data_IF_201378082069
#
_entry.id   IF_201378082069
#
_cell.length_a   1.000
_cell.length_b   1.000
_cell.length_c   1.000
_cell.angle_alpha   90.00
_cell.angle_beta   90.00
_cell.angle_gamma   90.00
#
_symmetry.space_group_name_H-M   'P 1'
#
loop_
_entity.id
_entity.type
_entity.pdbx_description
1 polymer ?
#
# COMPACT_ATOMS: atom_id res chain seq x y z
N UNK A 1 11.63 11.00 -19.77
CA UNK A 1 11.73 9.80 -20.41
C UNK A 1 11.80 10.08 -21.90
N UNK A 2 10.97 10.67 -22.32
CA UNK A 2 10.93 11.41 -23.78
C UNK A 2 11.76 12.59 -24.04
N UNK A 3 11.71 13.61 -23.37
CA UNK A 3 12.99 14.51 -23.11
C UNK A 3 13.98 13.88 -23.00
N UNK A 4 14.24 12.30 -22.57
CA UNK A 4 16.33 11.72 -22.94
C UNK A 4 16.02 11.37 -23.94
N UNK A 5 15.32 10.40 -24.14
CA UNK A 5 15.16 9.12 -25.12
C UNK A 5 14.56 9.34 -26.02
N UNK A 6 14.13 10.73 -26.90
CA UNK A 6 13.43 10.95 -28.36
C UNK A 6 12.00 10.11 -28.11
N UNK A 7 12.13 10.17 -29.50
CA UNK A 7 11.17 9.15 -30.27
C UNK A 7 11.15 7.70 -30.26
N UNK A 8 12.41 6.84 -28.87
CA UNK A 8 12.70 5.75 -29.01
C UNK A 8 11.69 4.89 -27.20
N UNK A 9 11.04 6.27 -26.88
CA UNK A 9 10.27 6.10 -25.79
C UNK A 9 8.72 5.11 -26.22
N UNK A 10 8.22 4.37 -25.65
CA UNK A 10 6.80 3.24 -26.37
C UNK A 10 6.26 3.18 -24.56
N UNK A 11 5.17 3.87 -24.97
CA UNK A 11 4.38 3.31 -24.13
C UNK A 11 3.14 2.30 -23.75
N UNK A 12 3.27 1.20 -23.04
CA UNK A 12 2.58 -0.01 -23.01
C UNK A 12 1.81 -0.23 -21.84
N UNK A 13 0.78 0.42 -22.16
CA UNK A 13 -0.65 -0.13 -21.20
C UNK A 13 -1.99 -0.75 -21.96
N UNK A 14 -2.89 -1.00 -20.80
CA UNK A 14 -4.23 -1.30 -20.56
C UNK A 14 -5.12 -0.80 -21.55
N UNK A 15 -5.31 0.36 -21.34
CA UNK A 15 -6.24 1.53 -22.07
C UNK A 15 -5.86 1.98 -23.67
N UNK A 16 -4.52 1.21 -24.19
CA UNK A 16 -4.20 1.11 -25.43
C UNK A 16 -4.97 0.17 -26.12
N UNK A 17 -5.59 1.13 -27.64
CA UNK A 17 -6.52 -0.14 -28.61
C UNK A 17 -5.59 -0.84 -28.84
N UNK A 18 -6.84 -1.60 -29.66
CA UNK A 18 -6.48 -2.79 -29.53
C UNK A 18 -5.32 -2.57 -31.28
N UNK A 19 -5.79 -1.95 -32.39
CA UNK A 19 -5.21 -0.72 -33.18
C UNK A 19 -3.49 -0.80 -32.62
N UNK A 20 -3.69 0.09 -31.75
CA UNK A 20 -2.80 1.06 -30.67
C UNK A 20 -1.44 -0.32 -30.80
N UNK A 21 -1.88 -1.39 -30.04
CA UNK A 21 -1.38 -2.71 -29.10
C UNK A 21 -0.81 -3.59 -30.88
N UNK A 22 -1.51 -3.49 -31.70
CA UNK A 22 -1.13 -4.30 -32.62
C UNK A 22 0.27 -3.39 -33.79
N UNK A 23 -0.39 -2.67 -34.10
CA UNK A 23 0.83 -1.24 -34.47
C UNK A 23 1.92 -1.29 -33.58
N UNK A 24 1.93 -1.13 -32.66
CA UNK A 24 3.29 -1.27 -31.51
C UNK A 24 4.25 -2.56 -31.75
N UNK A 25 3.11 -3.70 -31.46
CA UNK A 25 4.01 -5.09 -31.56
C UNK A 25 4.74 -5.42 -33.12
N UNK A 26 3.88 -5.01 -34.13
CA UNK A 26 4.52 -5.32 -35.30
C UNK A 26 5.58 -3.95 -35.08
N UNK A 27 5.65 -2.68 -34.79
CA UNK A 27 6.71 -2.41 -34.78
C UNK A 27 8.11 -2.71 -34.16
N UNK A 28 8.05 -2.97 -32.93
CA UNK A 28 8.64 -4.12 -32.33
C UNK A 28 9.69 -5.11 -32.56
N UNK A 29 8.23 -5.82 -33.29
CA UNK A 29 9.44 -7.41 -33.87
C UNK A 29 9.82 -7.13 -35.17
N UNK A 30 9.75 -5.53 -35.88
CA UNK A 30 10.67 -5.14 -36.86
C UNK A 30 12.00 -4.19 -35.95
N UNK A 31 12.23 -4.09 -34.79
CA UNK A 31 12.80 -3.03 -34.49
C UNK A 31 14.32 -3.49 -34.49
N UNK A 32 15.59 -3.27 -35.14
CA UNK A 32 16.93 -3.91 -34.73
C UNK A 32 17.59 -3.59 -33.22
N UNK A 33 17.07 -2.80 -32.39
CA UNK A 33 17.51 -2.66 -31.63
C UNK A 33 17.15 -1.06 -30.92
N UNK A 34 17.05 -0.74 -29.74
CA UNK A 34 17.88 0.86 -29.02
C UNK A 34 16.20 1.26 -28.59
N UNK A 35 15.37 -0.18 -28.78
CA UNK A 35 14.02 0.92 -27.88
C UNK A 35 14.04 0.39 -26.62
N UNK A 36 13.01 1.57 -26.19
CA UNK A 36 13.00 2.15 -24.46
C UNK A 36 11.52 1.61 -24.61
N UNK A 37 10.77 0.58 -23.76
CA UNK A 37 9.17 0.09 -23.49
C UNK A 37 9.10 0.75 -21.94
N UNK A 38 8.09 1.64 -21.82
CA UNK A 38 7.39 1.83 -20.25
C UNK A 38 5.92 0.96 -20.68
N UNK A 39 6.08 0.50 -19.55
CA UNK A 39 4.61 -0.47 -19.52
C UNK A 39 4.18 -1.08 -17.93
N UNK A 40 3.41 -1.94 -18.07
CA UNK A 40 2.63 -2.63 -17.23
C UNK A 40 3.12 -3.96 -17.09
N UNK A 41 2.67 -4.53 -16.69
CA UNK A 41 2.96 -6.20 -16.42
C UNK A 41 2.86 -6.57 -17.50
N UNK A 42 2.05 -6.63 -18.40
CA UNK A 42 1.94 -7.07 -19.92
C UNK A 42 2.83 -6.81 -20.56
N UNK A 43 3.37 -5.61 -20.64
CA UNK A 43 4.31 -5.50 -21.44
C UNK A 43 5.87 -6.33 -21.25
N UNK A 44 6.20 -6.92 -20.61
CA UNK A 44 7.18 -8.28 -20.01
C UNK A 44 6.82 -9.53 -21.38
N UNK A 45 5.69 -9.45 -22.58
CA UNK A 45 5.74 -10.21 -23.69
C UNK A 45 5.65 -9.28 -25.12
N UNK A 46 6.29 -8.30 -25.06
CA UNK A 46 6.99 -7.67 -25.80
C UNK A 46 7.93 -8.09 -26.67
N UNK A 47 7.66 -8.50 -27.98
CA UNK A 47 8.69 -9.06 -29.10
C UNK A 47 10.09 -8.07 -29.38
N UNK A 48 10.62 -8.00 -28.06
CA UNK A 48 12.15 -7.24 -27.95
C UNK A 48 13.31 -8.19 -28.59
N UNK A 49 13.79 -8.32 -29.46
CA UNK A 49 14.30 -9.56 -29.83
C UNK A 49 15.70 -9.22 -29.55
N UNK A 50 16.24 -8.23 -29.12
CA UNK A 50 17.48 -7.62 -28.34
C UNK A 50 17.20 -7.17 -27.04
N UNK A 51 16.34 -7.76 -26.42
CA UNK A 51 16.36 -7.59 -24.98
C UNK A 51 17.43 -7.59 -23.88
N UNK A 52 18.70 -6.57 -23.55
CA UNK A 52 19.10 -6.18 -22.93
C UNK A 52 19.09 -6.15 -21.33
N UNK A 53 18.06 -5.16 -20.58
CA UNK A 53 17.47 -5.12 -19.62
C UNK A 53 16.01 -5.03 -19.25
N UNK A 54 15.92 -5.07 -18.52
CA UNK A 54 14.39 -4.94 -18.24
C UNK A 54 14.25 -4.82 -16.37
N UNK A 55 13.94 -3.23 -16.22
CA UNK A 55 14.00 -2.29 -15.08
C UNK A 55 12.61 -2.73 -14.95
N UNK A 56 12.36 -3.50 -13.21
CA UNK A 56 10.82 -3.32 -12.38
C UNK A 56 11.38 -2.45 -11.12
N UNK A 57 10.36 -1.48 -11.28
CA UNK A 57 10.04 -0.40 -10.54
C UNK A 57 9.18 -0.85 -9.06
N UNK A 58 9.66 -0.29 -7.95
CA UNK A 58 8.51 -0.90 -6.88
C UNK A 58 8.35 -2.02 -7.26
N UNK A 59 9.10 -3.51 -7.30
CA UNK A 59 9.21 -4.65 -7.74
C UNK A 59 8.71 -5.47 -6.73
N UNK A 60 8.20 -5.07 -5.69
CA UNK A 60 7.33 -5.87 -4.61
C UNK A 60 5.75 -5.24 -4.49
N UNK A 61 5.48 -4.58 -5.41
CA UNK A 61 4.12 -4.09 -5.81
C UNK A 61 3.25 -5.11 -6.08
N UNK A 62 1.89 -5.72 -5.25
CA UNK A 62 0.97 -6.66 -5.64
C UNK A 62 0.60 -6.96 -6.96
N UNK A 63 0.12 -5.38 -7.74
CA UNK A 63 0.19 -5.36 -9.21
C UNK A 63 0.47 -6.32 -10.00
N UNK A 64 1.89 -6.92 -9.49
CA UNK A 64 3.09 -7.35 -11.12
C UNK A 64 2.34 -9.02 -10.71
N UNK A 65 1.47 -9.41 -9.69
CA UNK A 65 0.99 -10.82 -10.06
C UNK A 65 -0.47 -10.69 -10.89
N UNK A 66 -0.82 -11.83 -11.68
CA UNK A 66 -2.04 -11.63 -12.74
C UNK A 66 -2.74 -12.81 -11.77
N UNK A 67 -3.90 -11.91 -11.36
CA UNK A 67 -4.91 -13.29 -10.89
C UNK A 67 -5.78 -13.71 -11.75
N UNK A 68 -6.08 -12.85 -12.80
CA UNK A 68 -7.94 -12.86 -13.43
C UNK A 68 -7.47 -12.14 -14.39
N UNK A 69 -7.92 -12.45 -15.68
CA UNK A 69 -8.23 -14.26 -16.59
C UNK A 69 -6.72 -14.92 -16.62
N UNK A 70 -6.51 -15.96 -16.12
CA UNK A 70 -5.66 -16.95 -16.83
C UNK A 70 -4.63 -16.61 -18.10
N UNK A 71 -3.33 -16.85 -18.45
CA UNK A 71 -2.69 -17.36 -17.40
C UNK A 71 -2.22 -16.03 -16.09
N UNK A 72 -2.07 -16.87 -15.06
CA UNK A 72 -1.88 -16.36 -13.48
C UNK A 72 -0.43 -16.39 -13.64
N UNK A 73 0.29 -15.75 -14.32
CA UNK A 73 1.93 -15.35 -14.13
C UNK A 73 2.22 -14.16 -12.93
N UNK A 74 3.38 -13.96 -12.97
CA UNK A 74 4.09 -12.87 -11.62
C UNK A 74 4.63 -11.72 -12.77
N UNK A 75 5.19 -10.78 -13.18
CA UNK A 75 5.74 -9.99 -13.99
C UNK A 75 7.16 -9.90 -13.68
N UNK A 76 7.35 -9.92 -12.49
CA UNK A 76 8.75 -9.61 -11.96
C UNK A 76 9.59 -11.20 -11.68
N UNK A 77 8.70 -12.23 -11.75
CA UNK A 77 9.84 -13.07 -12.06
C UNK A 77 10.04 -13.70 -13.44
N UNK A 78 8.97 -13.08 -14.20
CA UNK A 78 8.52 -13.54 -15.81
C UNK A 78 9.73 -12.39 -16.23
N UNK A 79 9.79 -10.93 -15.68
CA UNK A 79 11.13 -10.60 -15.87
C UNK A 79 12.87 -10.76 -15.65
N UNK A 80 12.95 -11.56 -14.63
CA UNK A 80 14.20 -12.24 -14.32
C UNK A 80 14.63 -13.40 -15.01
N UNK A 81 13.82 -14.14 -15.92
CA UNK A 81 13.74 -15.40 -16.47
C UNK A 81 13.75 -15.39 -17.99
N UNK A 82 13.00 -13.72 -18.90
CA UNK A 82 12.77 -13.46 -20.00
C UNK A 82 14.06 -12.44 -20.63
N UNK A 83 14.73 -11.79 -19.50
CA UNK A 83 16.14 -11.29 -19.06
C UNK A 83 17.65 -12.22 -19.61
N UNK A 84 17.25 -13.43 -18.96
CA UNK A 84 18.19 -14.35 -18.93
C UNK A 84 18.12 -15.03 -20.47
N UNK A 85 16.83 -15.93 -20.68
CA UNK A 85 16.56 -15.96 -22.18
C UNK A 85 17.39 -15.52 -23.00
N UNK A 86 17.15 -13.82 -23.18
CA UNK A 86 17.68 -13.22 -24.08
C UNK A 86 18.98 -12.63 -23.86
N UNK A 87 19.78 -12.91 -22.69
CA UNK A 87 21.32 -12.98 -22.26
C UNK A 87 21.21 -11.40 -21.68
N UNK A 88 20.02 -10.80 -21.35
CA UNK A 88 20.30 -9.52 -20.58
C UNK A 88 20.24 -9.50 -19.31
N UNK A 89 20.15 -8.57 -18.77
CA UNK A 89 20.01 -8.50 -17.01
C UNK A 89 18.61 -7.76 -16.87
N UNK A 90 18.37 -7.95 -15.02
CA UNK A 90 17.24 -7.49 -14.82
C UNK A 90 17.46 -6.74 -13.60
N UNK A 91 16.65 -5.44 -13.43
CA UNK A 91 17.15 -4.77 -12.23
C UNK A 91 15.79 -4.39 -11.56
N UNK A 92 15.80 -5.20 -10.32
CA UNK A 92 14.70 -5.22 -9.48
C UNK A 92 14.68 -3.69 -8.30
N UNK A 93 13.90 -2.63 -8.50
CA UNK A 93 14.13 -1.25 -7.98
C UNK A 93 12.77 -1.63 -6.86
N UNK A 94 13.54 -1.27 -4.99
CA UNK A 94 12.40 -0.86 -4.31
C UNK A 94 12.84 -0.31 -3.04
N UNK A 95 12.36 0.38 -2.32
CA UNK A 95 12.49 0.58 -1.26
C UNK A 95 12.57 0.03 0.24
N UNK A 96 11.32 -1.00 0.03
CA UNK A 96 10.96 -1.93 0.89
C UNK A 96 10.45 -3.25 -0.32
N UNK A 97 11.52 -4.27 -0.38
CA UNK A 97 11.49 -5.15 -1.19
C UNK A 97 10.65 -6.28 -1.10
N UNK A 98 10.20 -7.36 -2.16
CA UNK A 98 9.53 -8.28 -1.81
C UNK A 98 10.61 -9.42 -0.79
N UNK A 99 9.95 -10.37 0.02
CA UNK A 99 10.92 -11.50 1.09
C UNK A 99 11.46 -12.03 -0.43
N UNK A 100 10.91 -12.89 -1.44
CA UNK A 100 11.51 -13.25 -1.91
C UNK A 100 13.02 -12.53 -2.87
N UNK A 101 12.88 -11.36 -3.16
CA UNK A 101 13.85 -10.95 -3.79
C UNK A 101 14.91 -10.54 -3.26
N UNK A 102 14.56 -10.30 -1.53
CA UNK A 102 15.77 -9.88 -0.25
C UNK A 102 16.06 -11.19 0.11
N UNK A 103 15.76 -12.36 -0.19
CA UNK A 103 16.42 -13.33 0.58
C UNK A 103 16.79 -14.11 -0.82
N UNK A 104 17.03 -13.61 -2.23
CA UNK A 104 17.80 -14.56 -3.25
C UNK A 104 18.83 -13.33 -3.21
N UNK A 105 18.39 -11.74 -3.07
CA UNK A 105 19.84 -11.15 -2.64
C UNK A 105 20.58 -11.99 -1.44
N UNK A 106 19.85 -11.99 -0.49
CA UNK A 106 20.76 -12.26 1.11
C UNK A 106 21.79 -13.53 0.37
N UNK A 107 21.09 -14.26 -0.35
CA UNK A 107 21.97 -15.79 -0.50
C UNK A 107 22.60 -15.60 -1.64
N UNK A 108 22.90 -14.41 -2.26
CA UNK A 108 23.53 -14.27 -3.22
C UNK A 108 23.57 -14.99 -4.67
N UNK A 109 22.06 -14.82 -5.11
CA UNK A 109 21.73 -15.28 -6.52
C UNK A 109 21.54 -14.47 -7.47
N UNK A 110 21.04 -12.70 -6.40
CA UNK A 110 20.72 -11.28 -6.78
C UNK A 110 21.76 -10.59 -6.02
N UNK A 111 22.80 -9.98 -7.26
CA UNK A 111 23.31 -8.48 -6.67
C UNK A 111 22.71 -7.67 -5.80
N UNK A 112 23.34 -7.30 -5.26
CA UNK A 112 22.26 -6.36 -3.99
C UNK A 112 23.47 -4.78 -3.97
N UNK A 113 22.36 -3.94 -4.35
CA UNK A 113 23.07 -2.25 -4.14
C UNK A 113 22.08 -2.06 -3.39
N UNK A 114 22.51 -1.01 -2.23
CA UNK A 114 21.98 -0.42 -0.89
C UNK A 114 22.04 1.24 -1.75
N UNK A 115 21.13 2.13 -1.60
CA UNK A 115 21.90 3.05 -1.50
C UNK A 115 20.96 3.66 -0.36
N UNK A 116 21.51 4.30 0.55
CA UNK A 116 21.77 4.50 1.88
C UNK A 116 21.53 5.96 2.38
N UNK A 117 21.72 6.76 1.01
CA UNK A 117 21.22 8.13 1.69
C UNK A 117 20.16 8.94 0.78
N UNK A 118 19.52 9.51 0.71
CA UNK A 118 18.44 10.36 0.32
C UNK A 118 19.02 11.01 -0.78
N UNK A 119 18.39 11.40 -1.66
CA UNK A 119 18.85 12.34 -3.07
C UNK A 119 17.89 13.90 -1.96
N UNK A 120 18.66 14.89 -2.05
CA UNK A 120 18.24 15.87 -1.81
C UNK A 120 18.46 16.37 0.25
N UNK A 121 17.91 17.07 0.38
CA UNK A 121 17.68 17.50 1.89
C UNK A 121 16.04 17.04 2.62
N UNK A 122 16.37 15.99 2.10
CA UNK A 122 14.76 15.91 2.62
C UNK A 122 14.85 15.08 3.88
N UNK A 123 14.31 14.72 5.06
CA UNK A 123 14.15 13.94 6.18
C UNK A 123 13.39 13.05 6.15
N UNK A 124 13.64 11.83 7.37
CA UNK A 124 13.04 10.42 7.13
C UNK A 124 11.70 10.93 8.07
N UNK A 125 10.07 10.72 7.76
CA UNK A 125 9.37 11.92 8.61
C UNK A 125 9.36 11.33 10.21
N UNK A 126 8.70 11.94 11.18
CA UNK A 126 8.52 11.29 12.21
C UNK A 126 6.93 10.52 12.59
N UNK A 127 7.05 9.29 12.87
CA UNK A 127 5.88 8.27 12.91
C UNK A 127 5.46 8.27 14.24
N UNK A 128 4.77 8.91 14.88
CA UNK A 128 3.60 8.49 15.71
C UNK A 128 2.69 7.55 15.91
N UNK A 129 2.84 6.76 16.90
CA UNK A 129 1.76 5.48 16.99
C UNK A 129 0.65 5.85 18.33
N UNK A 130 -0.44 5.85 17.52
CA UNK A 130 -1.75 6.10 18.17
C UNK A 130 -2.37 4.78 18.61
N UNK A 131 -2.38 4.84 19.92
CA UNK A 131 -3.64 3.48 20.48
C UNK A 131 -4.46 4.16 20.43
N UNK A 132 -5.43 3.36 19.21
CA UNK A 132 -7.24 3.71 19.57
C UNK A 132 -7.72 3.10 20.18
N UNK A 133 -6.99 1.99 21.33
CA UNK A 133 -8.02 1.58 22.92
C UNK A 133 -7.75 2.37 23.86
N UNK A 134 -6.79 2.89 24.01
CA UNK A 134 -6.19 3.42 24.91
C UNK A 134 -6.91 4.97 24.61
N UNK A 135 -7.05 5.69 23.57
CA UNK A 135 -8.08 6.76 22.82
C UNK A 135 -9.54 6.37 23.27
N UNK A 136 -10.48 5.73 22.98
CA UNK A 136 -11.09 5.31 23.25
C UNK A 136 -11.54 5.01 24.62
N UNK A 137 -10.90 4.52 25.57
CA UNK A 137 -10.82 4.85 27.02
C UNK A 137 -10.96 5.94 27.50
N UNK A 138 -10.03 6.88 27.16
CA UNK A 138 -10.12 8.46 27.83
C UNK A 138 -11.22 9.21 27.13
N UNK A 139 -12.55 8.60 25.95
CA UNK A 139 -13.10 9.92 25.34
C UNK A 139 -12.19 10.48 24.48
N UNK A 140 -10.80 10.07 23.88
CA UNK A 140 -10.56 10.69 22.88
C UNK A 140 -10.54 10.32 21.56
N UNK A 141 -11.52 9.39 21.52
CA UNK A 141 -11.76 9.09 20.01
C UNK A 141 -13.01 9.80 19.73
N UNK A 142 -12.96 10.43 18.35
CA UNK A 142 -14.35 10.63 17.67
C UNK A 142 -14.42 10.17 16.44
N UNK A 143 -15.58 9.03 16.51
CA UNK A 143 -15.91 8.28 15.37
C UNK A 143 -14.58 7.38 14.77
N UNK A 144 -13.77 7.69 14.08
CA UNK A 144 -12.78 6.74 13.00
C UNK A 144 -11.19 7.46 14.20
N UNK A 145 -11.77 8.36 14.05
CA UNK A 145 -9.86 9.34 14.36
C UNK A 145 -9.78 9.70 15.92
N UNK A 146 -8.32 9.25 16.21
CA UNK A 146 -8.00 9.71 17.51
C UNK A 146 -7.87 11.00 17.93
N UNK A 147 -7.93 11.50 18.49
CA UNK A 147 -7.60 13.19 19.16
C UNK A 147 -6.07 13.69 18.66
N UNK A 148 -5.07 12.51 19.08
CA UNK A 148 -4.13 12.58 18.45
C UNK A 148 -3.67 13.28 16.80
N UNK A 149 -4.03 12.58 15.85
CA UNK A 149 -4.27 12.60 14.75
C UNK A 149 -5.39 13.44 14.21
N UNK A 150 -6.35 14.40 14.92
CA UNK A 150 -6.98 15.29 14.59
C UNK A 150 -6.17 16.45 15.21
N UNK A 151 -5.57 17.00 16.12
CA UNK A 151 -4.77 17.66 16.72
C UNK A 151 -3.29 18.27 15.65
N UNK A 152 -3.11 16.80 15.01
CA UNK A 152 -2.27 17.27 14.14
C UNK A 152 -2.75 17.57 12.61
N UNK A 153 -4.28 17.16 12.40
CA UNK A 153 -4.56 17.80 11.03
C UNK A 153 -4.85 19.30 11.53
N UNK A 154 -5.05 19.71 12.63
CA UNK A 154 -5.47 20.89 12.81
C UNK A 154 -4.10 21.79 12.58
N UNK A 155 -2.97 21.45 13.37
CA UNK A 155 -1.65 22.10 13.42
C UNK A 155 -1.40 22.03 12.23
N UNK A 156 -1.13 21.02 11.58
CA UNK A 156 -0.80 21.28 9.72
C UNK A 156 -1.86 22.30 8.99
N UNK A 157 -3.27 22.30 8.57
CA UNK A 157 -4.17 22.87 7.91
C UNK A 157 -3.64 25.23 8.59
N UNK A 158 -3.43 25.00 10.04
CA UNK A 158 -3.22 26.02 10.38
C UNK A 158 -1.72 26.76 10.02
N UNK A 159 -1.06 26.03 9.52
CA UNK A 159 0.06 26.36 8.49
C UNK A 159 -0.08 26.56 7.43
N UNK A 160 -1.49 26.43 6.84
CA UNK A 160 -1.56 25.99 5.31
C UNK A 160 -0.84 25.29 4.51
N UNK A 161 -0.71 24.07 5.27
CA UNK A 161 -0.04 22.72 4.67
C UNK A 161 -1.23 21.46 4.50
N UNK A 162 -0.81 20.47 3.77
CA UNK A 162 -2.00 19.41 3.55
C UNK A 162 -1.58 18.18 3.97
N UNK A 163 -2.71 17.34 4.48
CA UNK A 163 -3.07 16.41 5.05
C UNK A 163 -3.06 15.10 3.57
N UNK A 164 -2.36 14.06 3.94
CA UNK A 164 -3.22 12.99 3.40
C UNK A 164 -3.86 11.38 4.80
N UNK A 165 -5.22 11.25 4.33
CA UNK A 165 -5.38 10.34 5.32
C UNK A 165 -5.42 9.30 4.07
N UNK A 166 -5.01 8.36 4.96
CA UNK A 166 -5.04 6.76 4.53
C UNK A 166 -5.69 5.74 4.72
N UNK A 167 -6.59 5.42 4.25
CA UNK A 167 -7.78 3.97 4.75
C UNK A 167 -7.75 2.89 3.51
N UNK A 168 -7.34 2.09 3.91
CA UNK A 168 -7.15 0.40 3.07
C UNK A 168 -8.84 -0.30 3.53
N UNK A 169 -9.47 -0.26 2.39
CA UNK A 169 -10.58 -1.16 2.57
C UNK A 169 -10.87 -2.04 1.24
N UNK A 170 -9.85 -2.25 0.04
CA UNK A 170 -10.49 -2.86 -1.11
C UNK A 170 -9.45 -3.56 -1.19
N UNK A 171 -9.95 -5.16 -1.25
CA UNK A 171 -9.29 -6.60 -1.46
C UNK A 171 -9.46 -6.76 0.00
N UNK A 172 -9.74 -5.96 1.25
CA UNK A 172 -9.69 -6.74 2.74
C UNK A 172 -10.81 -7.20 3.41
N UNK A 173 -10.99 -8.67 3.55
CA UNK A 173 -12.34 -9.10 4.21
C UNK A 173 -12.48 -8.62 5.59
N UNK A 174 -13.63 -7.83 5.65
CA UNK A 174 -14.13 -8.19 7.23
C UNK A 174 -13.80 -8.89 8.20
N UNK A 175 -13.66 -8.39 8.97
CA UNK A 175 -13.04 -9.14 10.54
C UNK A 175 -14.16 -8.68 11.49
N UNK A 176 -13.64 -9.16 12.73
CA UNK A 176 -14.70 -9.05 14.07
C UNK A 176 -13.08 -8.72 14.91
N UNK A 177 -13.87 -7.63 15.66
CA UNK A 177 -12.60 -7.48 16.73
C UNK A 177 -13.53 -7.07 18.18
N UNK A 178 -12.47 -6.99 19.41
CA UNK A 178 -12.95 -6.47 20.77
C UNK A 178 -12.79 -4.99 20.58
N UNK A 179 -13.53 -4.48 21.08
CA UNK A 179 -13.63 -2.57 21.26
C UNK A 179 -12.85 -2.24 22.74
N UNK A 180 -12.84 -3.08 23.10
CA UNK A 180 -12.04 -3.17 24.49
C UNK A 180 -10.93 -3.64 24.88
N UNK A 181 -10.47 -4.60 24.52
CA UNK A 181 -9.11 -5.27 24.49
C UNK A 181 -8.23 -5.96 23.12
N UNK A 182 -9.14 -5.65 22.27
CA UNK A 182 -8.57 -5.46 20.81
C UNK A 182 -8.66 -6.77 19.73
N UNK A 183 -8.87 -7.92 20.55
CA UNK A 183 -9.02 -9.32 20.45
C UNK A 183 -9.51 -9.48 18.92
N UNK A 184 -9.20 -10.21 17.83
CA UNK A 184 -9.25 -10.67 16.94
C UNK A 184 -9.46 -12.29 16.78
N UNK A 185 -10.16 -12.80 16.14
CA UNK A 185 -10.60 -14.02 15.71
C UNK A 185 -9.54 -14.54 14.88
N UNK A 186 -8.67 -15.98 15.46
CA UNK A 186 -7.77 -16.53 14.64
C UNK A 186 -8.35 -17.71 13.97
N UNK A 187 -8.17 -18.24 12.82
CA UNK A 187 -7.76 -19.67 12.68
C UNK A 187 -6.42 -21.05 13.63
N UNK A 188 -7.78 -21.42 13.93
CA UNK A 188 -6.81 -22.60 15.13
C UNK A 188 -6.19 -23.51 14.08
N UNK A 189 -6.19 -23.61 12.66
CA UNK A 189 -5.57 -24.60 11.71
C UNK A 189 -4.39 -23.41 10.92
N UNK A 190 -4.55 -22.54 11.29
CA UNK A 190 -3.91 -21.58 9.77
C UNK A 190 -3.42 -20.32 10.51
N UNK A 191 -3.59 -19.88 11.86
CA UNK A 191 -3.09 -18.63 12.50
C UNK A 191 -2.87 -17.15 11.68
N UNK A 192 -4.41 -17.29 10.56
CA UNK A 192 -4.71 -16.06 10.06
C UNK A 192 -6.07 -15.71 10.11
N UNK A 193 -6.24 -14.50 10.71
CA UNK A 193 -7.26 -13.73 10.87
C UNK A 193 -8.71 -14.06 10.24
N UNK A 194 -9.64 -14.74 11.05
CA UNK A 194 -10.87 -15.37 10.17
C UNK A 194 -11.65 -13.88 9.25
N UNK A 195 -12.15 -14.35 8.07
CA UNK A 195 -13.03 -13.54 7.47
C UNK A 195 -14.92 -13.64 8.20
N UNK A 196 -15.05 -12.02 7.97
CA UNK A 196 -16.61 -12.03 8.99
C UNK A 196 -17.50 -11.97 7.89
N UNK A 197 -18.35 -13.25 7.45
CA UNK A 197 -19.42 -13.25 6.40
C UNK A 197 -20.53 -12.30 6.82
N UNK A 198 -21.19 -11.50 6.75
CA UNK A 198 -22.56 -11.18 6.92
C UNK A 198 -23.64 -11.76 6.87
N UNK A 199 -23.99 -12.74 5.95
CA UNK A 199 -24.71 -13.52 5.04
C UNK A 199 -24.68 -14.33 5.99
N UNK A 200 -25.17 -15.00 7.77
CA UNK A 200 -25.00 -15.86 8.30
C UNK A 200 -24.01 -15.99 9.14
N UNK A 201 -24.10 -14.41 9.30
CA UNK A 201 -23.46 -13.98 10.68
C UNK A 201 -22.52 -15.13 11.37
N UNK A 202 -21.20 -15.98 9.96
CA UNK A 202 -19.60 -16.78 10.58
C UNK A 202 -18.90 -15.89 10.50
N UNK A 203 -17.61 -16.46 10.64
CA UNK A 203 -16.33 -16.21 10.56
C UNK A 203 -16.04 -17.39 9.74
N UNK A 204 -14.91 -17.42 8.52
CA UNK A 204 -14.16 -18.01 7.90
C UNK A 204 -13.02 -17.93 7.33
N UNK A 205 -12.24 -18.93 7.29
CA UNK A 205 -11.23 -19.16 6.80
C UNK A 205 -11.19 -19.84 5.50
N UNK A 206 -10.56 -18.54 4.19
CA UNK A 206 -10.44 -18.99 3.33
C UNK A 206 -9.70 -20.23 2.58
N UNK A 207 -8.24 -20.33 3.58
CA UNK A 207 -7.22 -21.58 3.60
C UNK A 207 -8.20 -22.88 3.67
N UNK A 208 -8.40 -23.14 4.63
CA UNK A 208 -8.78 -24.89 5.33
C UNK A 208 -10.06 -24.96 5.37
N UNK A 209 -11.07 -23.98 4.85
CA UNK A 209 -12.25 -23.59 5.00
C UNK A 209 -13.13 -23.89 6.46
N UNK A 210 -12.12 -23.34 7.75
CA UNK A 210 -12.76 -23.81 9.22
C UNK A 210 -13.76 -22.58 9.23
N UNK A 211 -14.95 -23.28 9.40
CA UNK A 211 -16.03 -21.87 10.24
C UNK A 211 -16.41 -22.04 11.90
N UNK A 212 -16.58 -21.13 12.08
CA UNK A 212 -17.34 -20.96 13.23
C UNK A 212 -17.94 -19.14 13.44
N UNK A 213 -19.50 -19.46 14.51
CA UNK A 213 -20.07 -18.59 15.10
C UNK A 213 -19.18 -17.23 15.39
N UNK A 214 -19.91 -16.21 15.07
CA UNK A 214 -18.89 -15.02 15.67
C UNK A 214 -19.48 -14.68 16.86
N UNK A 215 -18.82 -14.54 18.00
CA UNK A 215 -19.13 -15.03 19.58
C UNK A 215 -19.62 -13.89 20.45
N UNK A 216 -20.89 -13.86 20.61
CA UNK A 216 -20.90 -12.97 21.77
C UNK A 216 -20.51 -12.04 22.71
N UNK A 217 -19.92 -13.05 23.29
CA UNK A 217 -18.50 -12.22 23.84
C UNK A 217 -17.77 -12.38 23.73
N UNK A 218 -16.47 -11.39 24.25
CA UNK A 218 -15.26 -11.29 24.18
C UNK A 218 -14.46 -12.52 24.64
N UNK A 219 -14.25 -13.40 24.24
CA UNK A 219 -13.41 -14.22 24.62
C UNK A 219 -12.09 -14.45 25.50
N UNK A 220 -11.57 -12.97 25.36
CA UNK A 220 -10.49 -12.92 25.83
C UNK A 220 -10.83 -12.11 26.83
N UNK A 221 -11.41 -10.64 26.93
CA UNK A 221 -11.56 -10.00 27.98
C UNK A 221 -13.16 -10.39 28.74
N UNK A 222 -14.16 -10.86 28.41
CA UNK A 222 -15.10 -11.23 28.38
C UNK A 222 -15.74 -10.41 29.61
N UNK A 223 -15.63 -8.57 28.52
CA UNK A 223 -16.50 -7.80 29.32
C UNK A 223 -17.11 -7.26 28.19
N UNK A 224 -16.90 -7.63 26.93
CA UNK A 224 -17.82 -6.85 25.50
C UNK A 224 -18.05 -7.18 24.44
N UNK A 225 -19.12 -7.71 23.74
CA UNK A 225 -19.50 -8.05 22.97
C UNK A 225 -18.16 -7.40 21.53
N UNK A 226 -17.97 -8.52 20.27
CA UNK A 226 -17.35 -8.92 19.29
C UNK A 226 -18.25 -7.37 18.51
N UNK A 227 -17.41 -6.80 17.57
CA UNK A 227 -18.27 -5.71 16.32
C UNK A 227 -17.12 -6.45 14.94
N UNK A 228 -18.22 -6.56 14.33
CA UNK A 228 -17.24 -6.24 12.84
C UNK A 228 -16.48 -4.60 12.84
N UNK A 229 -15.29 -5.11 11.81
CA UNK A 229 -14.56 -3.92 11.51
C UNK A 229 -14.31 -3.59 10.70
N UNK A 230 -14.60 -2.29 10.32
CA UNK A 230 -14.13 -1.58 8.78
C UNK A 230 -15.00 -0.66 8.83
N UNK A 231 -14.20 0.63 7.48
CA UNK A 231 -14.97 1.48 7.27
C UNK A 231 -14.26 2.37 6.47
N UNK A 232 -15.67 2.99 5.71
CA UNK A 232 -14.85 3.01 3.93
C UNK A 232 -14.37 4.55 4.47
N UNK A 233 -13.81 5.10 3.04
CA UNK A 233 -12.81 6.38 2.56
C UNK A 233 -14.62 6.80 2.28
N UNK A 234 -15.85 6.80 2.43
CA UNK A 234 -16.63 7.72 1.83
C UNK A 234 -17.13 8.43 3.64
N UNK A 235 -17.60 7.14 4.12
CA UNK A 235 -17.59 7.48 6.25
C UNK A 235 -16.10 8.60 6.72
N UNK A 236 -14.71 8.41 5.80
CA UNK A 236 -14.33 9.24 6.48
C UNK A 236 -14.08 10.75 5.99
N UNK A 237 -14.18 10.47 5.03
CA UNK A 237 -14.63 11.95 3.72
C UNK A 237 -16.04 12.91 4.57
N UNK A 238 -16.86 12.57 4.84
CA UNK A 238 -18.07 12.74 5.71
C UNK A 238 -17.63 13.10 7.00
N UNK A 239 -17.22 12.38 7.65
CA UNK A 239 -16.55 12.56 9.23
C UNK A 239 -15.66 13.63 9.25
N UNK A 240 -14.83 14.21 8.59
CA UNK A 240 -13.72 15.07 8.48
C UNK A 240 -13.76 16.29 7.91
N UNK A 241 -14.96 16.39 6.98
CA UNK A 241 -15.30 17.40 6.33
C UNK A 241 -16.30 18.68 7.43
N UNK A 242 -16.65 17.29 8.51
CA UNK A 242 -17.63 17.97 9.43
C UNK A 242 -16.55 18.36 11.25
N UNK A 243 -15.42 17.45 10.90
CA UNK A 243 -14.86 18.52 11.92
C UNK A 243 -13.77 19.31 11.65
N UNK A 244 -13.48 19.71 10.77
CA UNK A 244 -12.93 20.74 10.00
C UNK A 244 -13.62 21.02 8.75
N UNK A 245 -14.84 22.15 9.31
CA UNK A 245 -15.84 22.62 7.90
C UNK A 245 -15.07 23.23 7.36
N UNK A 246 -14.06 24.16 7.35
CA UNK A 246 -13.24 24.80 6.79
C UNK A 246 -12.52 24.43 5.38
N UNK A 247 -11.93 23.22 6.07
CA UNK A 247 -11.07 22.54 5.22
C UNK A 247 -11.53 21.90 3.97
N UNK A 248 -10.61 22.21 2.82
CA UNK A 248 -11.43 21.34 1.21
C UNK A 248 -10.97 19.55 1.18
N UNK A 249 -11.94 18.96 1.33
CA UNK A 249 -11.78 17.70 1.50
C UNK A 249 -11.51 17.11 0.00
N UNK A 250 -11.08 15.86 -0.63
CA UNK A 250 -11.50 15.82 -1.67
C UNK A 250 -10.97 13.96 -1.30
N UNK A 251 -11.65 13.16 -2.04
CA UNK A 251 -11.59 11.46 -1.91
C UNK A 251 -10.87 10.86 -3.13
N UNK A 252 -9.78 10.05 -2.94
CA UNK A 252 -8.89 8.76 -4.28
C UNK A 252 -9.67 8.42 -4.11
N UNK A 253 -10.14 7.38 -4.27
CA UNK A 253 -10.13 5.99 -4.27
C UNK A 253 -11.23 5.38 -6.01
N UNK A 254 -11.32 4.23 -6.28
CA UNK A 254 -11.75 3.46 -7.10
C UNK A 254 -12.92 4.20 -7.49
N UNK A 255 -13.96 3.88 -6.43
CA UNK A 255 -15.05 4.54 -6.95
C UNK A 255 -15.38 5.81 -7.24
N UNK A 256 -14.99 6.91 -6.07
CA UNK A 256 -15.11 8.19 -6.68
C UNK A 256 -14.50 8.44 -8.07
N UNK A 257 -13.40 7.59 -8.38
CA UNK A 257 -12.95 8.52 -9.65
C UNK A 257 -13.51 7.15 -11.06
N UNK A 258 -14.49 7.81 -11.63
CA UNK A 258 -15.12 7.23 -13.06
C UNK A 258 -14.46 7.49 -14.01
N UNK A 259 -13.44 7.82 -14.38
CA UNK A 259 -12.55 8.37 -15.23
C UNK A 259 -11.54 8.98 -14.92
N UNK A 260 -9.95 8.98 -16.24
CA UNK A 260 -8.85 9.42 -16.29
C UNK A 260 -8.97 10.98 -16.00
N UNK A 261 -9.84 11.75 -16.80
CA UNK A 261 -10.11 13.29 -16.18
C UNK A 261 -9.87 13.33 -14.84
N UNK A 262 -11.29 12.74 -14.52
CA UNK A 262 -11.71 13.35 -12.98
C UNK A 262 -10.30 12.53 -11.84
N UNK A 263 -9.54 11.42 -12.59
CA UNK A 263 -8.01 11.06 -11.76
C UNK A 263 -7.34 12.66 -11.72
N UNK A 264 -6.68 12.44 -13.13
CA UNK A 264 -5.57 13.66 -12.73
C UNK A 264 -6.54 15.32 -12.35
N UNK A 265 -7.69 15.72 -12.57
CA UNK A 265 -8.32 16.89 -11.68
C UNK A 265 -8.25 16.62 -10.54
N UNK A 266 -8.42 15.91 -10.08
CA UNK A 266 -7.97 15.58 -8.10
C UNK A 266 -6.98 15.52 -7.96
N UNK A 267 -5.74 14.66 -8.66
CA UNK A 267 -4.08 15.10 -8.21
C UNK A 267 -4.26 16.36 -8.86
N UNK A 268 -3.94 17.30 -10.05
CA UNK A 268 -3.43 18.60 -10.22
C UNK A 268 -4.33 19.36 -9.02
N UNK A 269 -5.53 19.70 -8.85
CA UNK A 269 -6.16 20.26 -7.47
C UNK A 269 -5.33 20.50 -6.38
N UNK A 270 -4.61 18.85 -5.96
CA UNK A 270 -4.23 18.28 -4.97
C UNK A 270 -2.81 19.16 -5.11
N UNK A 271 -2.28 19.04 -6.11
CA UNK A 271 -0.93 19.62 -6.53
C UNK A 271 -0.68 21.09 -6.26
N UNK A 272 -2.07 21.79 -6.68
CA UNK A 272 -2.22 23.07 -7.09
C UNK A 272 -2.45 24.11 -5.66
N UNK A 273 -2.76 23.15 -4.36
CA UNK A 273 -3.18 23.27 -2.83
C UNK A 273 -4.33 23.85 -3.13
N UNK A 274 -5.58 23.62 -3.92
CA UNK A 274 -6.95 24.13 -4.32
C UNK A 274 -7.91 22.61 -3.25
N UNK A 275 -6.93 21.75 -3.05
CA UNK A 275 -7.49 20.86 -1.81
C UNK A 275 -6.38 20.99 -0.84
N UNK A 276 -6.92 20.80 0.55
CA UNK A 276 -6.21 20.45 1.90
C UNK A 276 -5.98 19.25 2.69
N UNK A 277 -7.31 18.37 2.30
CA UNK A 277 -7.19 17.14 2.91
C UNK A 277 -7.55 15.75 1.46
N UNK A 278 -6.76 15.02 1.32
CA UNK A 278 -6.41 14.06 0.30
C UNK A 278 -7.18 12.87 0.90
N UNK A 279 -8.27 12.40 1.13
CA UNK A 279 -8.40 11.06 1.51
C UNK A 279 -8.56 9.70 0.22
N UNK A 280 -7.90 8.85 0.94
CA UNK A 280 -7.43 7.61 -0.14
C UNK A 280 -6.96 6.39 0.55
N UNK A 281 -7.90 5.21 -0.91
CA UNK A 281 -7.04 4.16 -0.90
C UNK A 281 -5.29 4.05 -1.14
N UNK A 282 -4.70 2.56 -1.43
CA UNK A 282 -3.81 2.54 -2.26
C UNK A 282 -3.46 3.76 -3.73
N UNK A 283 -4.04 3.72 -3.92
CA UNK A 283 -4.25 5.08 -5.44
C UNK A 283 -3.24 6.08 -4.99
N UNK A 284 -3.79 6.97 -3.58
CA UNK A 284 -2.54 7.78 -3.21
C UNK A 284 -1.18 7.96 -3.46
N UNK A 285 -0.65 6.43 -3.14
CA UNK A 285 0.69 5.99 -2.91
C UNK A 285 1.36 5.72 -3.83
N UNK A 286 0.96 6.11 -5.13
CA UNK A 286 1.57 6.18 -6.33
C UNK A 286 1.98 6.82 -6.95
N UNK A 287 3.44 7.18 -7.24
CA UNK A 287 3.84 8.05 -9.27
C UNK A 287 3.63 9.79 -8.44
N UNK A 288 2.78 9.69 -7.34
CA UNK A 288 2.94 11.23 -7.62
C UNK A 288 3.90 11.92 -6.25
N UNK A 289 4.36 13.07 -6.31
CA UNK A 289 5.06 13.52 -5.85
C UNK A 289 3.83 15.30 -5.38
N UNK A 290 3.22 15.27 -4.39
CA UNK A 290 3.17 16.43 -3.32
C UNK A 290 3.76 17.42 -2.31
N UNK A 291 4.41 18.79 -3.06
CA UNK A 291 5.20 18.84 -2.26
C UNK A 291 4.60 19.72 -0.91
N UNK A 292 3.25 19.70 -0.83
CA UNK A 292 2.59 20.47 0.42
C UNK A 292 2.23 19.71 1.27
N UNK A 293 2.49 18.28 1.39
CA UNK A 293 2.17 17.36 2.30
C UNK A 293 3.30 17.14 3.10
N UNK A 294 2.57 17.67 4.54
CA UNK A 294 3.48 17.02 6.34
C UNK A 294 2.69 16.31 6.78
N UNK A 295 1.71 15.88 6.58
CA UNK A 295 1.14 14.78 7.57
C UNK A 295 0.94 13.90 6.60
N UNK A 296 0.84 12.48 7.27
CA UNK A 296 0.03 11.31 6.54
C UNK A 296 -0.97 10.60 7.71
N UNK A 297 -1.96 10.24 7.72
CA UNK A 297 -2.73 9.83 8.69
C UNK A 297 -2.92 8.31 8.27
N UNK A 298 -2.32 7.35 8.91
CA UNK A 298 -2.99 5.85 8.45
C UNK A 298 -3.99 5.43 9.21
N UNK A 299 -4.87 5.51 8.98
CA UNK A 299 -6.61 5.50 10.01
C UNK A 299 -6.67 4.25 10.80
N UNK A 300 -6.39 3.10 10.09
CA UNK A 300 -6.60 1.64 10.34
C UNK A 300 -5.34 0.54 10.52
N UNK A 301 -4.48 1.20 10.93
CA UNK A 301 -3.09 -0.45 10.45
C UNK A 301 -3.55 -1.68 10.75
N UNK A 302 -4.69 -1.84 11.56
CA UNK A 302 -5.05 -3.36 12.04
C UNK A 302 -5.71 -3.85 10.94
N UNK A 303 -6.87 -3.39 10.06
CA UNK A 303 -7.10 -3.83 8.78
C UNK A 303 -5.80 -4.66 7.89
N UNK A 304 -4.50 -3.16 8.09
CA UNK A 304 -3.38 -4.42 7.15
C UNK A 304 -3.12 -5.55 7.51
N UNK A 305 -2.91 -5.35 8.91
CA UNK A 305 -2.15 -6.69 9.79
C UNK A 305 -2.94 -7.96 9.91
N UNK A 306 -4.88 -7.60 9.96
CA UNK A 306 -5.31 -8.61 9.87
C UNK A 306 -5.96 -9.31 8.62
N UNK A 307 -5.41 -9.18 7.60
CA UNK A 307 -6.06 -9.71 6.01
C UNK A 307 -5.77 -11.17 6.57
N UNK A 308 -6.50 -11.58 5.75
CA UNK A 308 -6.44 -12.80 5.66
C UNK A 308 -5.44 -13.70 4.51
N UNK A 309 -4.36 -13.61 5.25
CA UNK A 309 -2.81 -13.75 4.33
C UNK A 309 -1.73 -14.26 4.90
N UNK A 310 -0.81 -15.05 4.68
CA UNK A 310 0.56 -15.19 5.13
C UNK A 310 1.40 -13.84 5.20
N UNK A 311 1.28 -13.24 4.00
CA UNK A 311 1.95 -12.00 3.59
C UNK A 311 0.78 -10.77 4.31
N UNK A 312 0.42 -10.97 5.07
CA UNK A 312 -0.52 -9.60 5.87
C UNK A 312 0.57 -8.84 6.52
N UNK A 313 1.37 -9.06 6.97
CA UNK A 313 2.62 -8.69 7.93
C UNK A 313 3.26 -7.85 7.09
N UNK A 314 4.15 -8.62 5.65
CA UNK A 314 5.05 -7.64 4.93
C UNK A 314 4.15 -6.74 4.17
N UNK A 315 3.36 -6.84 4.16
CA UNK A 315 2.37 -6.40 3.10
C UNK A 315 2.00 -4.59 3.49
N UNK A 316 1.74 -5.39 4.84
CA UNK A 316 0.87 -3.96 5.45
C UNK A 316 2.64 -2.83 6.05
N UNK A 317 3.70 -3.57 5.96
CA UNK A 317 4.87 -2.99 6.19
C UNK A 317 5.19 -2.30 5.22
N UNK A 318 5.05 -2.27 3.96
CA UNK A 318 5.55 -2.19 2.79
C UNK A 318 4.54 -1.07 2.66
N UNK A 319 3.30 -1.33 2.58
CA UNK A 319 1.92 -0.18 2.36
C UNK A 319 2.50 0.98 3.22
N UNK A 320 2.35 0.93 4.61
CA UNK A 320 2.81 1.74 5.51
C UNK A 320 4.07 2.42 5.33
N UNK A 321 5.46 2.22 4.91
CA UNK A 321 6.37 2.56 4.97
C UNK A 321 6.01 3.43 3.30
N UNK A 322 5.46 2.69 2.52
CA UNK A 322 5.14 3.66 1.20
C UNK A 322 4.20 4.84 1.40
N UNK A 323 3.43 4.78 2.04
CA UNK A 323 2.55 6.08 2.63
C UNK A 323 3.44 7.07 3.47
N UNK A 324 4.17 6.40 4.05
CA UNK A 324 5.39 7.45 5.26
C UNK A 324 6.07 8.26 4.30
N UNK A 325 6.59 7.57 3.53
CA UNK A 325 6.98 8.16 2.47
C UNK A 325 7.08 9.31 1.68
N UNK A 326 5.46 9.51 1.73
CA UNK A 326 4.89 10.63 1.06
C UNK A 326 5.16 12.35 2.06
N UNK A 327 5.13 11.78 3.11
CA UNK A 327 5.45 12.89 3.68
C UNK A 327 6.78 13.16 3.81
N UNK A 328 7.09 14.26 4.28
CA UNK A 328 8.80 14.59 4.93
C UNK A 328 9.74 14.79 3.49
N UNK A 329 9.14 15.18 1.76
CA UNK A 329 10.20 15.44 0.63
C UNK A 329 10.95 17.03 0.91
N UNK A 330 10.11 18.03 1.80
CA UNK A 330 11.08 19.27 2.17
C UNK A 330 11.75 18.85 3.13
N UNK A 331 12.72 20.06 3.39
CA UNK A 331 13.50 20.54 4.12
C UNK A 331 13.02 20.45 5.75
N UNK A 332 11.90 20.83 5.69
CA UNK A 332 11.46 20.98 7.22
C UNK A 332 10.63 19.49 7.81
N UNK A 333 10.52 18.24 6.88
CA UNK A 333 10.32 17.07 7.58
C UNK A 333 8.81 17.08 7.29
N UNK A 334 8.03 15.89 7.54
CA UNK A 334 6.66 15.65 8.18
C UNK A 334 6.58 14.56 9.10
N UNK A 335 5.44 14.21 9.23
CA UNK A 335 4.71 12.94 10.23
C UNK A 335 3.80 12.71 9.70
N UNK A 336 3.60 11.09 10.14
CA UNK A 336 3.18 9.94 9.67
C UNK A 336 2.28 10.06 11.29
N UNK A 337 1.11 9.60 11.08
CA UNK A 337 0.29 8.92 12.59
C UNK A 337 -0.18 8.18 12.04
N UNK A 338 -0.08 6.95 12.88
CA UNK A 338 -0.55 5.41 12.93
C UNK A 338 -1.77 5.26 13.73
N UNK A 339 -2.98 4.55 13.50
CA UNK A 339 -3.60 4.23 14.51
C UNK A 339 -4.05 2.96 14.11
N UNK A 340 -4.04 2.11 15.92
CA UNK A 340 -3.83 0.93 15.63
C UNK A 340 -4.68 0.67 17.16
N UNK A 341 -5.21 -0.50 17.02
CA UNK A 341 -5.17 -0.74 18.53
C UNK A 341 -4.36 -1.84 19.42
N UNK A 342 -3.34 -2.09 18.32
CA UNK A 342 -2.03 -2.89 18.94
C UNK A 342 -1.02 -2.41 18.57
N UNK A 343 -0.49 -1.10 19.36
CA UNK A 343 0.66 -0.84 18.97
C UNK A 343 1.64 -1.56 19.21
N UNK A 344 2.02 -2.02 20.37
CA UNK A 344 2.78 -3.38 20.58
C UNK A 344 3.83 -4.29 19.42
N UNK A 345 2.56 -4.21 18.33
CA UNK A 345 2.86 -5.35 17.47
C UNK A 345 3.98 -4.89 16.53
N UNK A 346 4.77 -6.42 16.28
CA UNK A 346 6.40 -6.04 15.73
C UNK A 346 6.14 -5.13 14.21
N UNK A 347 5.42 -5.29 13.76
CA UNK A 347 5.09 -4.57 12.25
C UNK A 347 5.46 -3.24 12.81
N UNK A 348 4.50 -2.86 13.58
CA UNK A 348 3.94 -1.33 13.64
C UNK A 348 5.16 -0.53 14.36
N UNK A 349 5.92 -1.45 15.27
CA UNK A 349 7.31 -0.81 15.50
C UNK A 349 8.21 -0.95 14.74
N UNK A 350 8.90 -1.70 14.26
CA UNK A 350 9.62 -1.96 13.15
C UNK A 350 8.89 -0.86 11.47
N UNK A 351 7.86 -0.24 11.10
CA UNK A 351 7.50 0.51 10.80
C UNK A 351 8.03 2.32 11.56
N UNK A 352 7.67 2.61 12.45
CA UNK A 352 8.04 3.16 13.76
C UNK A 352 9.59 4.10 13.28
N UNK A 353 10.12 2.97 13.32
CA UNK A 353 11.92 2.59 13.15
C UNK A 353 12.47 2.68 11.64
N UNK A 354 11.70 2.44 11.11
CA UNK A 354 11.98 2.23 9.25
C UNK A 354 13.13 0.79 8.97
N UNK A 355 12.54 0.27 10.11
CA UNK A 355 13.48 -1.33 9.87
C UNK A 355 13.09 -2.14 9.08
N UNK A 356 12.94 -2.20 7.73
CA UNK A 356 13.04 -3.31 7.00
C UNK A 356 13.68 -4.90 7.06
N UNK A 357 14.53 -4.59 7.94
CA UNK A 357 15.93 -5.71 8.09
C UNK A 357 15.25 -7.00 9.03
N UNK A 358 14.75 -6.06 9.97
CA UNK A 358 14.22 -6.82 11.33
C UNK A 358 12.99 -7.68 11.04
N UNK A 359 11.93 -6.58 10.35
CA UNK A 359 11.03 -7.10 9.49
C UNK A 359 10.87 -8.36 8.52
N UNK A 360 11.92 -8.18 7.85
CA UNK A 360 12.25 -9.21 6.60
C UNK A 360 13.02 -10.81 7.29
N UNK A 361 13.78 -10.79 8.31
CA UNK A 361 14.06 -11.81 9.59
C UNK A 361 13.34 -12.39 10.23
N UNK A 362 12.43 -11.29 10.84
CA UNK A 362 11.40 -11.94 11.80
C UNK A 362 10.49 -12.96 10.87
N UNK A 363 9.50 -12.40 9.78
CA UNK A 363 8.74 -12.83 8.75
C UNK A 363 9.39 -13.95 8.22
N UNK A 364 10.52 -13.83 7.75
CA UNK A 364 11.06 -14.99 7.46
C UNK A 364 11.50 -16.50 8.25
N UNK A 365 11.23 -15.96 9.20
CA UNK A 365 11.60 -17.18 10.10
C UNK A 365 10.21 -17.69 10.77
N UNK A 366 9.16 -16.89 10.90
CA UNK A 366 7.71 -17.36 10.76
C UNK A 366 7.96 -18.29 9.95
N UNK A 367 7.62 -17.65 8.53
CA UNK A 367 7.72 -18.88 6.99
C UNK A 367 7.86 -20.16 6.82
N UNK A 368 9.53 -20.36 7.94
CA UNK A 368 10.52 -21.28 7.71
C UNK A 368 9.48 -22.30 8.92
N UNK A 369 9.15 -21.90 9.82
CA UNK A 369 8.65 -22.51 11.07
C UNK A 369 7.31 -23.41 10.49
N UNK A 370 5.89 -22.73 9.94
CA UNK A 370 5.48 -23.52 9.22
C UNK A 370 5.36 -24.02 7.69
#
# INVERSE_FOLDING_TARGET
MERIFGSRVTAYHSKLTNRRRTETYLRLSRSEGGEFVVGVRSSIFLPLKHLQLVIVDEEHDASYKQTEPAPRYHARDCAVVMARLFGGRTLLGSATPSLESWLNARSGKYGHAVLSERYGAGRLPAVLVSDTLRAARRGERHAHFNKLLLDRIGETLARGEQVMLFQNRRGFSPYVACTECGWTARCPQCNVTLTYHKNGSKLVCHYCGHTEPVPAICPSCRVTDVVPVGFGTEKIEEEIARVFPEARVARLDRDSVTSERAFNAIIADFAERRTDILVGTQMITKGFDFGGVSLVGILNADNLLNNPDFRASERAFQLMMQVAGRAGRRADGGEVVIQTSEPGHPVIRQVAAGDYEAMACEQLAERETF
#
